data_IF_758707204655
#
_entry.id   IF_758707204655
#
_cell.length_a   1.000
_cell.length_b   1.000
_cell.length_c   1.000
_cell.angle_alpha   90.00
_cell.angle_beta   90.00
_cell.angle_gamma   90.00
#
_symmetry.space_group_name_H-M   'P 1'
#
loop_
_entity.id
_entity.type
_entity.pdbx_description
1 polymer ?
#
# COMPACT_ATOMS: atom_id res chain seq x y z
N UNK A 1 -2.76 -2.69 2.89
CA UNK A 1 -1.33 -1.92 2.52
C UNK A 1 -2.00 -0.66 1.53
N UNK A 2 -1.24 0.62 2.15
CA UNK A 2 -1.57 1.87 1.22
C UNK A 2 -0.07 1.80 0.84
N UNK A 3 0.48 2.21 -0.64
CA UNK A 3 1.40 2.76 -0.93
C UNK A 3 1.75 4.24 -1.28
N UNK A 4 2.43 4.73 -0.81
CA UNK A 4 2.71 6.44 -0.30
C UNK A 4 2.77 6.60 0.71
N UNK A 5 2.98 8.50 0.45
CA UNK A 5 3.03 9.21 1.87
C UNK A 5 2.44 10.76 1.49
N UNK A 6 1.41 10.96 0.77
CA UNK A 6 1.23 12.46 0.31
C UNK A 6 0.01 12.23 1.29
N UNK A 7 -0.98 13.54 0.92
CA UNK A 7 -2.54 13.68 1.47
C UNK A 7 -3.19 12.75 1.41
N UNK A 8 -2.95 12.42 -0.30
CA UNK A 8 -3.89 11.39 -0.87
C UNK A 8 -3.83 9.85 -0.10
N UNK A 9 -2.93 9.43 0.62
CA UNK A 9 -2.61 8.16 1.00
C UNK A 9 -3.64 8.07 2.32
N UNK A 10 -2.88 9.44 3.24
CA UNK A 10 -3.65 9.79 4.11
C UNK A 10 -5.41 9.70 4.44
N UNK A 11 -5.50 10.12 3.56
CA UNK A 11 -6.86 10.09 3.39
C UNK A 11 -7.60 8.86 2.54
N UNK A 12 -6.98 7.81 2.12
CA UNK A 12 -7.36 6.60 2.21
C UNK A 12 -7.42 6.04 3.37
N UNK A 13 -5.96 6.02 3.86
CA UNK A 13 -5.61 4.97 5.36
C UNK A 13 -6.81 5.61 6.07
N UNK A 14 -7.07 6.60 6.58
CA UNK A 14 -8.09 7.34 7.08
C UNK A 14 -9.34 7.15 7.46
N UNK A 15 -10.03 6.28 5.70
CA UNK A 15 -11.27 6.27 5.48
C UNK A 15 -11.14 4.78 5.78
N UNK A 16 -10.22 3.98 5.15
CA UNK A 16 -10.03 2.78 5.47
C UNK A 16 -9.77 2.40 7.33
N UNK A 17 -9.73 2.94 7.96
CA UNK A 17 -9.86 2.57 9.13
C UNK A 17 -10.74 3.04 10.17
N UNK A 18 -12.15 3.35 9.32
CA UNK A 18 -13.17 3.70 9.82
C UNK A 18 -14.19 2.37 9.53
N UNK A 19 -13.42 1.44 8.66
CA UNK A 19 -14.23 -0.29 8.08
C UNK A 19 -14.36 -0.91 9.65
N UNK A 20 -15.45 -1.64 9.74
CA UNK A 20 -15.33 -2.39 10.48
C UNK A 20 -14.55 -4.19 10.38
N UNK A 21 -14.75 -4.14 8.97
CA UNK A 21 -13.73 -5.22 8.22
C UNK A 21 -12.38 -4.68 8.44
N UNK A 22 -11.03 -3.74 8.89
CA UNK A 22 -10.01 -3.41 8.35
C UNK A 22 -9.59 -3.67 9.70
N UNK A 23 -8.64 -4.88 10.35
CA UNK A 23 -8.22 -5.02 11.54
C UNK A 23 -6.62 -3.90 11.69
N UNK A 24 -5.87 -4.08 10.74
CA UNK A 24 -5.01 -3.15 10.66
C UNK A 24 -4.52 -2.36 9.31
N UNK A 25 -3.81 -1.67 9.33
CA UNK A 25 -2.81 -0.74 8.28
C UNK A 25 -1.59 -0.31 8.36
N UNK A 26 -1.14 -1.03 7.14
CA UNK A 26 0.50 -0.75 7.01
C UNK A 26 0.27 0.55 5.72
N UNK A 27 1.41 1.43 5.85
CA UNK A 27 1.64 2.83 4.94
C UNK A 27 3.29 2.39 3.93
N UNK A 28 3.47 2.43 3.61
CA UNK A 28 4.45 2.48 2.94
C UNK A 28 4.92 3.51 1.88
N UNK A 29 5.95 4.84 1.82
CA UNK A 29 6.61 4.76 3.53
C UNK A 29 5.87 5.51 4.89
N UNK A 30 4.51 6.14 4.08
CA UNK A 30 4.09 6.67 4.83
C UNK A 30 3.96 8.20 5.44
N UNK A 31 3.50 9.06 6.66
CA UNK A 31 4.23 10.30 6.66
C UNK A 31 3.81 10.55 8.45
N UNK A 32 4.45 11.38 9.35
CA UNK A 32 3.90 11.47 10.20
C UNK A 32 2.39 11.67 11.01
N UNK A 33 1.88 11.92 9.84
CA UNK A 33 0.27 11.52 9.68
C UNK A 33 -0.53 10.43 9.76
N UNK A 34 -0.15 9.62 9.01
CA UNK A 34 -0.50 7.84 9.15
C UNK A 34 0.06 7.61 10.01
N UNK A 35 1.28 7.66 10.80
CA UNK A 35 1.71 7.31 11.82
C UNK A 35 0.79 6.86 13.13
N UNK A 36 -0.07 8.06 13.05
CA UNK A 36 -1.22 8.12 14.11
C UNK A 36 -2.18 7.12 14.04
N UNK A 37 -2.51 6.45 13.13
CA UNK A 37 -3.96 5.49 12.15
C UNK A 37 -3.70 4.51 11.84
N UNK A 38 -2.25 4.21 11.80
CA UNK A 38 -1.83 3.13 10.98
C UNK A 38 -0.21 2.72 11.10
N UNK A 39 0.49 2.15 10.83
CA UNK A 39 1.98 1.73 10.99
C UNK A 39 2.35 1.68 9.65
N UNK A 40 3.59 2.61 9.28
CA UNK A 40 4.25 3.38 8.40
C UNK A 40 5.60 2.20 8.20
N UNK A 41 5.96 1.61 7.31
CA UNK A 41 6.94 0.69 6.88
C UNK A 41 8.51 1.67 6.18
N UNK A 42 9.02 1.85 6.63
CA UNK A 42 10.12 2.15 5.52
C UNK A 42 10.75 1.68 4.51
N UNK A 43 9.71 1.73 3.50
CA UNK A 43 10.03 1.15 2.38
C UNK A 43 10.01 1.86 1.20
N UNK A 44 10.69 2.15 -0.18
CA UNK A 44 10.20 3.18 -1.00
C UNK A 44 8.88 3.07 -1.55
N UNK A 45 7.75 3.59 -2.27
CA UNK A 45 7.06 3.05 -3.30
C UNK A 45 7.48 2.40 -4.33
N UNK A 46 8.91 2.71 -4.57
CA UNK A 46 9.28 2.27 -6.14
C UNK A 46 9.98 1.09 -5.93
N UNK A 47 10.16 0.54 -4.43
CA UNK A 47 10.66 -0.93 -4.40
C UNK A 47 9.89 -1.65 -4.28
N UNK A 48 9.22 -2.71 -5.31
CA UNK A 48 8.18 -3.50 -5.58
C UNK A 48 8.51 -5.01 -5.13
N UNK A 49 9.54 -5.16 -5.12
CA UNK A 49 9.77 -6.59 -4.55
C UNK A 49 9.95 -6.21 -3.03
N UNK A 50 10.13 -5.14 -2.76
CA UNK A 50 10.45 -5.05 -0.91
C UNK A 50 8.70 -4.63 -0.20
N UNK A 51 7.71 -4.28 -1.04
CA UNK A 51 6.89 -4.28 -0.80
C UNK A 51 5.99 -5.42 -1.05
N UNK A 52 5.91 -6.70 -1.91
CA UNK A 52 5.72 -7.73 -1.95
C UNK A 52 5.82 -8.72 -0.97
N UNK A 53 7.23 -8.81 -0.90
CA UNK A 53 7.54 -9.43 0.62
C UNK A 53 7.58 -8.83 2.02
N UNK A 54 6.89 -7.50 2.04
CA UNK A 54 6.51 -6.97 3.33
C UNK A 54 5.12 -7.36 3.48
N UNK A 55 4.34 -7.14 2.08
CA UNK A 55 2.66 -7.65 1.80
C UNK A 55 2.97 -9.35 2.47
N UNK A 56 3.54 -10.11 2.03
CA UNK A 56 3.55 -11.47 2.36
C UNK A 56 3.21 -11.71 3.49
N UNK A 57 4.59 -11.12 4.20
CA UNK A 57 5.43 -11.47 5.71
C UNK A 57 4.52 -10.37 6.82
N UNK A 58 4.13 -9.47 6.48
CA UNK A 58 2.56 -9.08 6.99
C UNK A 58 1.37 -9.52 7.16
N UNK A 59 1.21 -10.73 6.23
CA UNK A 59 -0.13 -11.23 5.37
C UNK A 59 -1.19 -10.27 5.00
N UNK A 60 -0.69 -9.38 4.42
CA UNK A 60 -1.96 -8.48 3.92
C UNK A 60 -2.64 -8.83 2.80
N UNK A 61 -3.78 -8.67 2.64
CA UNK A 61 -5.00 -9.07 1.86
C UNK A 61 -5.18 -8.01 0.84
N UNK A 62 -5.02 -6.77 0.88
CA UNK A 62 -5.33 -5.83 0.05
C UNK A 62 -4.28 -4.42 0.02
N UNK A 63 -3.67 -4.37 -1.19
CA UNK A 63 -2.65 -3.60 -1.32
C UNK A 63 -3.52 -2.06 -2.07
N UNK A 64 -3.69 -1.06 -1.94
CA UNK A 64 -4.41 -0.11 -2.67
C UNK A 64 -2.71 1.02 -3.12
N UNK A 65 -2.59 1.46 -4.12
CA UNK A 65 -1.90 1.86 -4.79
C UNK A 65 -2.28 3.71 -4.91
N UNK A 66 -1.30 4.59 -4.14
CA UNK A 66 -1.13 6.22 -4.25
C UNK A 66 -0.76 6.57 -5.49
N UNK A 67 0.57 6.86 -5.34
CA UNK A 67 1.39 7.17 -6.45
C UNK A 67 1.32 6.61 -7.82
N UNK A 68 1.78 7.44 -8.91
CA UNK A 68 1.23 6.79 -10.19
C UNK A 68 2.46 6.07 -10.76
N UNK A 69 4.11 6.65 -10.42
CA UNK A 69 5.33 6.09 -10.82
C UNK A 69 5.25 4.69 -10.26
N UNK A 70 4.64 4.28 -8.89
CA UNK A 70 4.83 2.55 -9.18
C UNK A 70 3.97 1.46 -10.13
N UNK A 71 3.00 2.54 -10.30
CA UNK A 71 1.76 1.97 -11.52
C UNK A 71 2.54 1.81 -12.56
N UNK A 72 3.22 2.71 -12.77
CA UNK A 72 3.65 2.70 -14.39
C UNK A 72 5.00 2.08 -14.44
N UNK A 73 5.76 1.34 -13.13
CA UNK A 73 6.91 0.69 -12.58
C UNK A 73 5.98 -1.07 -13.06
N UNK A 74 4.86 -1.16 -13.36
CA UNK A 74 4.19 -2.57 -13.14
C UNK A 74 3.88 -3.45 -12.03
N UNK A 75 3.95 -2.27 -10.76
CA UNK A 75 3.41 -2.86 -9.57
C UNK A 75 2.13 -3.82 -9.37
N UNK A 76 1.21 -3.58 -10.22
CA UNK A 76 -0.24 -3.83 -10.17
C UNK A 76 0.05 -5.60 -10.71
N UNK A 77 1.03 -5.62 -11.63
CA UNK A 77 1.02 -6.38 -12.89
C UNK A 77 2.35 -7.71 -11.45
N UNK A 78 3.61 -7.00 -11.37
CA UNK A 78 3.98 -7.69 -9.75
C UNK A 78 3.30 -8.53 -8.97
N UNK A 79 2.32 -7.78 -7.96
CA UNK A 79 1.20 -8.08 -7.47
C UNK A 79 0.23 -9.55 -8.06
N UNK A 80 -0.35 -9.46 -8.81
CA UNK A 80 -0.86 -10.34 -9.60
C UNK A 80 -0.45 -11.98 -9.30
N UNK A 81 1.05 -11.82 -9.66
CA UNK A 81 1.55 -13.03 -9.23
C UNK A 81 1.64 -13.89 -7.44
N UNK A 82 1.22 -13.16 -6.63
CA UNK A 82 1.48 -12.69 -5.37
C UNK A 82 0.44 -13.50 -4.77
N UNK A 83 -0.76 -13.40 -5.63
CA UNK A 83 -2.41 -14.03 -4.93
C UNK A 83 -2.80 -12.81 -3.90
N UNK A 84 -2.17 -12.04 -3.45
CA UNK A 84 -2.65 -10.72 -2.79
C UNK A 84 -3.64 -9.87 -3.96
N UNK A 85 -4.64 -8.96 -3.11
CA UNK A 85 -4.94 -8.57 -4.18
C UNK A 85 -5.05 -7.25 -4.02
N UNK A 86 -4.90 -6.18 -4.77
CA UNK A 86 -4.50 -5.21 -5.32
C UNK A 86 -5.07 -3.96 -6.47
N UNK A 87 -4.94 -2.87 -5.82
CA UNK A 87 -6.09 -1.88 -6.21
C UNK A 87 -5.34 -0.90 -7.14
N UNK A 88 -5.04 -0.95 -8.30
CA UNK A 88 -4.59 0.04 -9.33
C UNK A 88 -4.63 -0.31 -10.51
N UNK A 89 -4.36 0.84 -12.01
CA UNK A 89 -4.11 0.33 -12.75
C UNK A 89 -2.75 -0.98 -13.43
N UNK A 90 -2.74 -2.00 -14.02
CA UNK A 90 -1.93 -2.26 -14.42
C UNK A 90 -1.09 -2.02 -15.32
N UNK A 91 0.37 -1.81 -15.67
CA UNK A 91 1.68 -1.03 -16.38
C UNK A 91 0.11 -1.28 -18.02
N UNK A 92 0.23 -0.40 -18.78
CA UNK A 92 -0.11 0.14 -20.02
C UNK A 92 0.60 -0.84 -20.96
#
# INVERSE_FOLDING_TARGET
MVVGGGAREHTLVWKLAQSPKVREIYVAPGNAGTAKVAHNLDISPTDIESLAKAAQEKRIELVVVGPEVPLADGIVDRFQDTGISIFGTTKA
#
